data_IF_253020781015
#
_entry.id   IF_253020781015
#
_cell.length_a   1.000
_cell.length_b   1.000
_cell.length_c   1.000
_cell.angle_alpha   90.00
_cell.angle_beta   90.00
_cell.angle_gamma   90.00
#
_symmetry.space_group_name_H-M   'P 1'
#
loop_
_entity.id
_entity.type
_entity.pdbx_description
1 polymer ?
#
# COMPACT_ATOMS: atom_id res chain seq x y z
N UNK A 1 2.05 -22.22 40.71
CA UNK A 1 3.10 -22.34 39.60
C UNK A 1 2.12 -22.42 38.31
N UNK A 2 2.25 -21.17 37.78
CA UNK A 2 1.28 -21.14 36.58
C UNK A 2 1.60 -21.88 35.57
N UNK A 3 0.76 -23.35 35.05
CA UNK A 3 1.10 -23.52 33.48
C UNK A 3 1.57 -22.58 32.51
N UNK A 4 2.93 -22.63 31.80
CA UNK A 4 3.02 -21.50 30.71
C UNK A 4 2.87 -22.52 29.35
N UNK A 5 1.35 -22.09 29.39
CA UNK A 5 0.59 -22.49 28.08
C UNK A 5 1.48 -21.70 27.21
N UNK A 6 2.33 -22.61 26.09
CA UNK A 6 2.94 -22.44 25.16
C UNK A 6 1.52 -22.21 24.04
N UNK A 7 1.94 -21.23 22.64
CA UNK A 7 0.88 -20.81 21.63
C UNK A 7 0.83 -22.04 20.52
N UNK A 8 -0.07 -22.61 20.07
CA UNK A 8 -0.08 -23.30 19.26
C UNK A 8 -0.15 -23.21 17.97
N UNK A 9 -0.08 -21.91 17.95
CA UNK A 9 0.16 -20.77 16.18
C UNK A 9 0.39 -19.88 16.44
N UNK A 10 1.12 -19.57 15.30
CA UNK A 10 1.57 -18.18 14.86
C UNK A 10 0.46 -16.69 15.36
N UNK A 11 -1.30 -17.28 14.77
CA UNK A 11 -1.66 -16.35 15.21
C UNK A 11 -1.80 -16.20 16.85
N UNK A 12 -2.16 -17.13 17.19
CA UNK A 12 -1.97 -17.61 18.76
C UNK A 12 -0.57 -16.47 19.91
N UNK A 13 0.61 -16.47 18.90
CA UNK A 13 1.82 -16.30 19.16
C UNK A 13 1.62 -14.78 19.53
N UNK A 14 1.14 -14.43 18.46
CA UNK A 14 1.42 -12.53 17.60
C UNK A 14 0.69 -11.97 18.56
N UNK A 15 -1.02 -12.58 19.07
CA UNK A 15 -1.70 -12.07 19.76
C UNK A 15 -1.10 -12.24 21.70
N UNK A 16 -0.09 -12.78 21.84
CA UNK A 16 0.67 -12.43 22.81
C UNK A 16 1.37 -11.16 22.94
N UNK A 17 2.00 -10.56 23.90
CA UNK A 17 2.94 -9.30 24.14
C UNK A 17 3.67 -9.65 23.97
N UNK A 18 4.78 -11.10 23.68
CA UNK A 18 5.82 -11.28 23.03
C UNK A 18 6.03 -11.00 21.65
N UNK A 19 4.56 -12.05 21.29
CA UNK A 19 4.91 -12.19 19.73
C UNK A 19 4.43 -11.01 18.64
N UNK A 20 3.51 -9.85 19.60
CA UNK A 20 3.26 -8.20 19.04
C UNK A 20 4.52 -7.96 19.23
N UNK A 21 5.33 -7.82 20.52
CA UNK A 21 6.72 -7.45 20.28
C UNK A 21 7.79 -7.89 19.15
N UNK A 22 8.09 -9.47 19.28
CA UNK A 22 8.58 -9.95 18.07
C UNK A 22 8.22 -9.21 16.77
N UNK A 23 7.19 -9.39 16.51
CA UNK A 23 6.36 -8.81 15.00
C UNK A 23 6.73 -7.13 14.98
N UNK A 24 6.58 -6.57 15.74
CA UNK A 24 6.98 -5.27 15.96
C UNK A 24 8.71 -4.95 15.57
N UNK A 25 9.69 -5.97 16.05
CA UNK A 25 10.90 -5.90 16.10
C UNK A 25 11.43 -6.28 14.41
N UNK A 26 10.41 -7.19 14.29
CA UNK A 26 10.81 -7.91 12.77
C UNK A 26 10.43 -6.60 11.43
N UNK A 27 9.23 -6.54 12.05
CA UNK A 27 8.89 -4.76 11.35
C UNK A 27 10.02 -3.69 11.30
N UNK A 28 10.61 -3.52 12.39
CA UNK A 28 11.48 -2.74 12.55
C UNK A 28 12.85 -3.04 11.89
N UNK A 29 13.07 -4.00 12.03
CA UNK A 29 14.19 -4.83 11.06
C UNK A 29 14.15 -4.61 9.47
N UNK A 30 12.65 -5.26 9.48
CA UNK A 30 12.83 -5.10 7.92
C UNK A 30 12.51 -3.07 7.45
N UNK A 31 12.21 -2.57 8.07
CA UNK A 31 12.09 -1.02 8.18
C UNK A 31 13.49 -0.60 8.01
N UNK A 32 14.22 -1.11 9.01
CA UNK A 32 15.47 -0.85 9.50
C UNK A 32 16.65 -0.87 8.38
N UNK A 33 15.97 -1.88 7.16
CA UNK A 33 16.88 -2.23 5.95
C UNK A 33 16.20 -1.14 4.91
N UNK A 34 15.06 -0.81 4.88
CA UNK A 34 14.48 0.17 4.09
C UNK A 34 15.07 1.68 4.23
N UNK A 35 14.86 1.70 5.91
CA UNK A 35 15.42 3.70 6.10
C UNK A 35 17.11 3.62 5.90
N UNK A 36 17.80 2.59 5.94
CA UNK A 36 19.31 2.75 5.37
C UNK A 36 19.64 3.01 3.87
N UNK A 37 18.07 2.94 3.49
CA UNK A 37 18.10 3.64 1.63
C UNK A 37 17.81 5.20 2.00
N UNK A 38 16.99 5.77 3.08
CA UNK A 38 17.47 7.03 3.13
C UNK A 38 18.63 7.87 3.45
N UNK A 39 19.08 8.14 2.36
CA UNK A 39 20.61 8.62 2.40
C UNK A 39 20.65 9.87 3.59
N UNK A 40 21.80 9.28 4.56
CA UNK A 40 22.46 9.62 6.00
C UNK A 40 22.16 11.43 5.16
N UNK A 41 22.83 11.77 4.35
CA UNK A 41 22.73 13.43 3.75
C UNK A 41 21.80 14.09 4.17
N UNK A 42 21.06 13.48 3.35
CA UNK A 42 19.53 14.52 3.55
C UNK A 42 19.22 15.03 4.86
N UNK A 43 19.19 13.73 5.52
CA UNK A 43 18.79 13.48 7.27
C UNK A 43 19.88 14.43 8.14
N UNK A 44 21.14 14.08 7.76
CA UNK A 44 21.81 15.52 8.65
C UNK A 44 22.20 16.80 8.06
N UNK A 45 21.31 16.87 6.76
CA UNK A 45 21.43 18.48 6.18
C UNK A 45 19.86 18.80 6.58
N UNK A 46 18.91 18.29 6.71
CA UNK A 46 17.66 18.56 7.50
C UNK A 46 17.72 18.70 9.05
N UNK A 47 18.22 17.98 9.84
CA UNK A 47 18.23 17.91 10.88
C UNK A 47 19.99 19.39 11.45
N UNK A 48 20.60 19.92 10.53
CA UNK A 48 21.60 20.80 10.36
C UNK A 48 20.19 22.44 10.17
N UNK A 49 19.39 22.48 9.44
CA UNK A 49 18.79 23.19 8.72
C UNK A 49 17.48 23.83 10.02
N UNK A 50 17.33 22.73 10.37
CA UNK A 50 15.60 22.87 11.71
C UNK A 50 15.99 22.27 13.06
N UNK A 51 17.14 21.96 13.49
CA UNK A 51 17.05 21.72 14.43
C UNK A 51 18.17 22.50 16.03
N UNK A 52 17.63 24.05 15.83
CA UNK A 52 17.62 25.00 16.45
C UNK A 52 16.35 25.23 17.41
N UNK A 53 15.00 24.63 16.88
CA UNK A 53 14.08 24.97 17.61
C UNK A 53 13.53 23.41 18.11
N UNK A 54 13.46 23.60 19.38
CA UNK A 54 13.06 22.48 20.32
C UNK A 54 12.02 21.85 20.13
N UNK A 55 10.71 22.71 19.40
CA UNK A 55 9.38 22.28 18.67
C UNK A 55 9.39 21.71 17.38
N UNK A 56 10.63 21.35 16.46
CA UNK A 56 10.86 20.94 15.67
C UNK A 56 11.32 19.93 15.47
N UNK A 57 12.08 19.33 16.41
CA UNK A 57 12.48 17.59 16.54
C UNK A 57 11.62 16.64 16.39
N UNK A 58 10.11 16.93 17.17
CA UNK A 58 9.13 16.18 17.30
C UNK A 58 8.18 16.19 15.92
N UNK A 59 8.49 17.18 15.56
CA UNK A 59 7.17 16.94 14.32
C UNK A 59 8.76 16.59 12.99
N UNK A 60 9.88 16.98 13.34
CA UNK A 60 10.95 16.38 12.25
C UNK A 60 11.05 15.22 12.18
N UNK A 61 10.63 13.94 13.67
CA UNK A 61 10.78 12.92 13.70
C UNK A 61 9.67 11.97 13.12
N UNK A 62 8.62 13.00 13.46
CA UNK A 62 7.29 12.52 12.74
C UNK A 62 7.25 12.52 11.40
N UNK A 63 7.63 13.74 11.14
CA UNK A 63 7.75 13.57 9.46
C UNK A 63 8.72 12.54 9.17
N UNK A 64 10.40 12.56 9.42
CA UNK A 64 11.11 11.31 8.87
C UNK A 64 10.12 10.38 9.15
N UNK A 65 9.24 9.78 10.11
CA UNK A 65 8.38 8.52 10.10
C UNK A 65 7.01 8.28 8.98
N UNK A 66 6.92 9.43 8.89
CA UNK A 66 5.59 9.70 8.41
C UNK A 66 6.20 8.91 6.46
N UNK A 67 7.47 9.78 6.08
CA UNK A 67 8.86 9.49 4.91
C UNK A 67 8.66 7.94 4.60
N UNK A 68 9.49 7.91 5.40
CA UNK A 68 9.71 6.43 6.23
C UNK A 68 8.49 5.02 5.70
N UNK A 69 7.60 5.48 6.45
CA UNK A 69 6.32 4.49 6.69
C UNK A 69 5.63 4.86 5.10
N UNK A 70 5.80 5.77 3.80
CA UNK A 70 5.42 5.69 2.76
C UNK A 70 6.38 5.67 1.57
N UNK A 71 7.82 5.45 2.14
CA UNK A 71 8.63 4.57 1.74
C UNK A 71 8.51 3.20 1.16
N UNK A 72 8.36 2.28 2.56
CA UNK A 72 8.10 1.12 2.90
C UNK A 72 6.74 0.66 1.85
N UNK A 73 5.39 1.71 1.88
CA UNK A 73 4.30 1.38 1.25
C UNK A 73 4.22 1.62 -0.48
N UNK A 74 5.55 2.52 -0.72
CA UNK A 74 5.48 2.12 -2.12
C UNK A 74 6.27 1.06 -2.70
N UNK A 75 7.15 0.28 -1.89
CA UNK A 75 8.09 -0.61 -1.87
C UNK A 75 7.20 -1.86 -2.19
N UNK A 76 6.45 -1.81 -0.98
CA UNK A 76 5.41 -2.96 -1.43
C UNK A 76 4.48 -2.79 -2.16
N UNK A 77 3.79 -1.47 -2.82
CA UNK A 77 3.28 -1.42 -4.20
C UNK A 77 3.58 -2.07 -4.98
N UNK A 78 5.09 -1.57 -5.76
CA UNK A 78 5.97 -2.06 -6.40
C UNK A 78 6.08 -3.64 -6.32
N UNK A 79 6.38 -4.01 -5.07
CA UNK A 79 6.16 -5.77 -5.53
C UNK A 79 5.37 -6.43 -5.66
N UNK A 80 4.03 -5.49 -5.39
CA UNK A 80 2.78 -6.09 -5.41
C UNK A 80 2.53 -6.29 -7.37
N UNK A 81 3.17 -5.37 -7.57
CA UNK A 81 2.91 -5.01 -9.48
C UNK A 81 3.69 -6.18 -10.04
N UNK A 82 5.34 -6.25 -9.81
CA UNK A 82 5.95 -7.05 -9.93
C UNK A 82 5.39 -8.59 -9.76
N UNK A 83 4.79 -8.84 -8.99
CA UNK A 83 3.97 -9.88 -8.36
C UNK A 83 2.85 -10.82 -9.17
N UNK A 84 2.02 -9.36 -9.33
CA UNK A 84 1.15 -9.60 -10.51
C UNK A 84 1.33 -9.87 -12.17
N UNK A 85 2.86 -9.20 -12.35
CA UNK A 85 3.12 -9.23 -14.00
C UNK A 85 3.33 -10.91 -14.00
N UNK A 86 4.14 -11.42 -12.64
CA UNK A 86 4.92 -12.49 -12.81
C UNK A 86 4.04 -13.60 -12.96
N UNK A 87 3.15 -13.12 -12.31
CA UNK A 87 1.73 -14.25 -12.03
C UNK A 87 1.18 -14.43 -13.56
N UNK A 88 1.31 -13.77 -14.35
CA UNK A 88 0.66 -13.86 -15.72
C UNK A 88 1.75 -14.68 -16.88
N UNK A 89 2.69 -14.37 -16.22
CA UNK A 89 4.33 -15.06 -17.17
C UNK A 89 4.66 -16.14 -16.54
N UNK A 90 4.26 -16.97 -15.64
CA UNK A 90 4.95 -17.55 -15.25
C UNK A 90 3.94 -19.02 -14.75
N UNK A 91 4.64 -20.48 -14.70
CA UNK A 91 3.82 -21.68 -14.82
C UNK A 91 2.90 -21.71 -13.14
N UNK A 92 4.17 -20.97 -12.46
CA UNK A 92 4.12 -21.09 -10.72
C UNK A 92 2.87 -19.97 -10.29
N UNK A 93 1.96 -19.01 -11.11
CA UNK A 93 1.30 -18.37 -10.67
C UNK A 93 0.66 -17.91 -9.45
N UNK A 94 0.37 -19.76 -9.03
CA UNK A 94 -0.27 -19.40 -7.46
C UNK A 94 0.72 -18.62 -6.59
N UNK A 95 1.74 -18.99 -6.41
CA UNK A 95 2.66 -18.36 -5.74
C UNK A 95 3.04 -16.82 -5.59
N UNK A 96 3.00 -16.39 -6.81
CA UNK A 96 3.05 -14.74 -6.82
C UNK A 96 2.07 -14.12 -6.80
N UNK A 97 0.73 -14.75 -7.19
CA UNK A 97 -1.00 -14.42 -6.60
C UNK A 97 -0.96 -14.19 -5.17
N UNK A 98 -0.07 -15.06 -4.47
CA UNK A 98 -0.19 -15.27 -3.20
C UNK A 98 1.13 -13.68 -2.54
N UNK A 99 2.30 -13.50 -2.99
CA UNK A 99 2.69 -12.83 -2.74
C UNK A 99 2.43 -11.49 -2.60
N UNK A 100 2.13 -11.54 -4.18
CA UNK A 100 0.95 -9.89 -4.46
C UNK A 100 0.07 -9.93 -3.44
N UNK A 101 -0.70 -10.62 -2.90
CA UNK A 101 -1.74 -10.37 -1.63
C UNK A 101 -1.18 -10.33 -0.44
N UNK A 102 -0.10 -10.98 -0.20
CA UNK A 102 0.63 -10.63 1.13
C UNK A 102 0.75 -9.11 1.39
N UNK A 103 1.59 -8.48 0.04
CA UNK A 103 2.05 -7.34 -0.14
C UNK A 103 1.24 -6.02 -0.26
N UNK A 104 0.09 -6.24 -0.40
CA UNK A 104 -1.28 -5.25 -0.81
C UNK A 104 -1.76 -5.75 0.84
N UNK A 105 -1.82 -6.33 1.39
CA UNK A 105 -2.35 -6.67 2.55
C UNK A 105 -1.65 -5.70 3.68
N UNK A 106 0.08 -5.77 3.63
CA UNK A 106 0.95 -4.99 4.28
C UNK A 106 0.31 -3.70 3.81
N UNK A 107 0.28 -3.73 2.44
CA UNK A 107 0.60 -1.68 2.11
C UNK A 107 -0.90 -1.03 2.56
N UNK A 108 -2.13 -1.93 2.52
CA UNK A 108 -3.11 -1.15 2.65
C UNK A 108 -3.18 -1.01 4.26
N UNK A 109 -2.77 -1.99 5.20
CA UNK A 109 -2.29 -1.62 6.61
C UNK A 109 -1.32 -0.55 7.42
N UNK A 110 -0.57 -0.01 6.56
CA UNK A 110 0.35 0.95 7.17
C UNK A 110 0.43 2.14 6.57
N UNK A 111 -0.41 1.97 4.97
CA UNK A 111 -0.41 3.44 4.33
C UNK A 111 -1.55 4.39 4.73
N UNK A 112 -0.76 5.69 4.87
CA UNK A 112 -1.53 6.71 5.63
C UNK A 112 -2.86 7.40 4.90
N UNK A 113 -3.93 7.62 5.31
CA UNK A 113 -5.12 7.94 4.91
C UNK A 113 -4.90 8.87 3.90
N UNK A 114 -5.60 8.77 2.70
CA UNK A 114 -5.57 10.05 1.81
C UNK A 114 -4.71 9.80 1.25
N UNK A 115 -3.35 9.06 1.30
CA UNK A 115 -1.96 9.21 0.76
C UNK A 115 -2.37 8.54 -0.83
N UNK A 116 -1.79 8.75 -1.49
CA UNK A 116 -1.36 8.80 -3.03
C UNK A 116 -1.08 7.32 -3.45
N UNK A 117 -0.23 6.97 -2.39
CA UNK A 117 0.38 5.33 -2.10
C UNK A 117 -0.90 4.32 -1.57
N UNK A 118 -1.90 4.63 -0.77
CA UNK A 118 -3.10 4.10 -0.58
C UNK A 118 -4.11 3.91 -1.44
N UNK A 119 -4.17 4.66 -2.60
CA UNK A 119 -5.02 4.69 -3.92
C UNK A 119 -4.09 3.46 -4.65
N UNK A 120 -2.73 3.25 -4.80
CA UNK A 120 -2.23 2.29 -4.97
C UNK A 120 -2.52 1.01 -4.92
N UNK A 121 -2.25 1.08 -3.64
CA UNK A 121 -2.29 -0.40 -2.97
C UNK A 121 -4.13 -0.70 -2.93
N UNK A 122 -4.85 -0.07 -3.02
CA UNK A 122 -6.26 -0.05 -3.46
C UNK A 122 -6.57 -0.89 -5.24
N UNK A 123 -5.91 -0.10 -5.64
CA UNK A 123 -5.95 -0.03 -7.01
C UNK A 123 -5.30 -1.64 -7.44
N UNK A 124 -4.07 -2.10 -6.96
CA UNK A 124 -3.46 -3.54 -6.75
C UNK A 124 -4.39 -4.43 -6.16
N UNK A 125 -5.12 -4.17 -5.38
CA UNK A 125 -6.09 -5.52 -4.81
C UNK A 125 -7.39 -5.23 -5.82
N UNK A 126 -7.80 -4.17 -6.22
CA UNK A 126 -8.98 -4.88 -7.54
C UNK A 126 -8.18 -5.55 -8.17
N UNK A 127 -7.10 -5.60 -8.96
CA UNK A 127 -6.25 -6.49 -9.57
C UNK A 127 -6.71 -7.99 -9.35
N UNK A 128 -5.85 -7.91 -7.90
CA UNK A 128 -6.59 -9.62 -7.40
C UNK A 128 -7.57 -9.89 -7.56
N UNK A 129 -8.68 -9.10 -6.73
CA UNK A 129 -10.29 -9.83 -6.60
C UNK A 129 -10.54 -9.82 -8.22
N UNK A 130 -10.31 -9.06 -9.30
CA UNK A 130 -10.77 -9.07 -10.66
C UNK A 130 -10.10 -10.78 -11.24
N UNK A 131 -8.89 -11.05 -11.21
CA UNK A 131 -8.14 -12.15 -11.34
C UNK A 131 -9.00 -13.62 -10.45
N UNK A 132 -9.81 -12.96 -9.50
CA UNK A 132 -10.94 -14.07 -8.77
C UNK A 132 -12.03 -14.02 -9.12
N UNK A 133 -12.41 -13.35 -10.19
CA UNK A 133 -13.84 -12.93 -10.70
C UNK A 133 -14.55 -12.44 -9.31
N UNK A 134 -14.13 -11.57 -8.36
CA UNK A 134 -14.60 -10.97 -7.69
C UNK A 134 -15.14 -9.66 -7.82
N UNK A 135 -15.56 -9.13 -9.00
CA UNK A 135 -15.62 -8.02 -9.92
C UNK A 135 -16.75 -6.86 -9.31
N UNK A 136 -17.58 -7.11 -8.18
CA UNK A 136 -18.18 -6.14 -7.06
C UNK A 136 -17.35 -5.73 -6.42
N UNK A 137 -16.66 -6.93 -5.61
CA UNK A 137 -15.57 -6.06 -4.44
C UNK A 137 -14.53 -5.13 -5.43
N UNK A 138 -13.74 -5.72 -6.87
CA UNK A 138 -12.86 -5.24 -7.27
C UNK A 138 -13.43 -3.55 -7.67
N UNK A 139 -14.52 -3.56 -8.21
CA UNK A 139 -15.21 -1.85 -8.77
C UNK A 139 -15.29 -1.11 -7.14
N UNK A 140 -15.55 -1.75 -5.83
CA UNK A 140 -15.90 -0.41 -4.40
C UNK A 140 -14.32 0.05 -4.42
N UNK A 141 -13.53 -0.85 -4.48
CA UNK A 141 -11.37 -0.80 -4.50
C UNK A 141 -11.26 0.29 -5.43
N UNK A 142 -11.29 0.16 -6.69
CA UNK A 142 -11.24 0.66 -7.46
C UNK A 142 -12.20 2.52 -7.32
N UNK A 143 -13.54 2.14 -7.26
CA UNK A 143 -13.91 3.96 -6.72
C UNK A 143 -13.19 4.62 -5.74
N UNK A 144 -12.49 3.73 -4.71
CA UNK A 144 -12.03 4.33 -3.46
C UNK A 144 -10.21 4.84 -4.13
N UNK A 145 -9.94 4.16 -4.90
CA UNK A 145 -8.45 5.12 -5.45
C UNK A 145 -8.65 5.82 -6.29
N UNK A 146 -10.35 5.91 -7.10
CA UNK A 146 -10.51 7.05 -8.04
C UNK A 146 -10.56 8.31 -7.07
N UNK A 147 -10.97 7.95 -5.57
CA UNK A 147 -11.39 9.18 -4.67
C UNK A 147 -10.17 9.76 -4.05
N UNK A 148 -8.74 9.46 -4.29
CA UNK A 148 -7.65 9.72 -3.53
C UNK A 148 -7.27 10.06 -4.53
N UNK A 149 -6.83 9.73 -6.01
CA UNK A 149 -5.93 10.25 -7.36
C UNK A 149 -6.91 11.20 -7.61
N UNK A 150 -8.03 11.42 -7.22
CA UNK A 150 -8.61 13.21 -8.01
C UNK A 150 -8.47 13.96 -6.50
N UNK A 151 -8.16 13.75 -5.41
CA UNK A 151 -8.17 14.83 -4.34
C UNK A 151 -6.41 15.34 -4.39
N UNK A 152 -5.78 14.06 -4.94
CA UNK A 152 -4.26 14.29 -5.50
C UNK A 152 -3.92 14.93 -6.40
N UNK A 153 -4.97 15.46 -7.37
CA UNK A 153 -4.73 16.04 -9.12
C UNK A 153 -3.88 14.63 -9.64
N UNK A 154 -4.07 13.28 -9.21
CA UNK A 154 -3.40 12.29 -9.90
C UNK A 154 -3.56 11.84 -11.64
N UNK A 155 -3.87 12.37 -12.01
CA UNK A 155 -4.68 12.34 -13.42
C UNK A 155 -4.23 11.32 -14.43
N UNK A 156 -2.80 10.37 -14.37
CA UNK A 156 -2.30 9.38 -15.06
C UNK A 156 -2.38 8.06 -14.44
N UNK A 157 -3.25 8.15 -12.73
CA UNK A 157 -3.33 6.95 -12.14
C UNK A 157 -4.79 6.77 -12.21
N UNK A 158 -5.49 7.83 -12.84
CA UNK A 158 -7.43 7.50 -13.15
C UNK A 158 -7.62 6.91 -14.09
N UNK A 159 -6.70 7.16 -15.56
CA UNK A 159 -6.34 6.75 -16.66
C UNK A 159 -5.69 5.51 -16.57
N UNK A 160 -4.68 4.89 -15.77
CA UNK A 160 -4.92 3.16 -15.28
C UNK A 160 -6.12 2.75 -15.10
N UNK A 161 -7.09 3.45 -14.66
CA UNK A 161 -8.17 2.84 -13.56
C UNK A 161 -9.13 2.97 -14.92
N UNK A 162 -9.36 3.48 -16.00
CA UNK A 162 -9.89 3.42 -17.34
C UNK A 162 -9.48 2.22 -17.87
N UNK A 163 -8.34 1.94 -17.98
CA UNK A 163 -7.84 1.01 -18.65
C UNK A 163 -7.96 -0.23 -18.01
N UNK A 164 -7.75 -0.43 -16.81
CA UNK A 164 -8.63 -1.36 -16.35
C UNK A 164 -10.06 -2.21 -16.27
N UNK A 165 -10.78 -1.01 -16.08
CA UNK A 165 -11.86 -1.19 -16.47
C UNK A 165 -12.24 -1.55 -18.27
N UNK A 166 -11.38 -0.86 -18.96
CA UNK A 166 -12.01 -1.01 -20.40
C UNK A 166 -12.30 -2.24 -20.99
N UNK A 167 -11.75 -3.55 -20.94
CA UNK A 167 -12.06 -5.10 -20.25
C UNK A 167 -13.20 -5.43 -20.45
N UNK A 168 -13.96 -4.85 -19.68
CA UNK A 168 -15.07 -5.45 -18.40
C UNK A 168 -15.98 -5.47 -19.09
N UNK A 169 -17.05 -6.27 -18.75
CA UNK A 169 -18.49 -6.08 -19.46
C UNK A 169 -19.78 -5.95 -18.17
N UNK A 170 -19.57 -6.60 -16.98
CA UNK A 170 -20.18 -6.36 -15.98
C UNK A 170 -20.66 -5.26 -16.13
N UNK A 171 -22.14 -4.75 -15.61
CA UNK A 171 -22.93 -3.61 -15.37
C UNK A 171 -22.10 -2.82 -14.51
N UNK A 172 -21.91 -3.09 -13.08
CA UNK A 172 -21.32 -2.46 -12.20
C UNK A 172 -19.67 -1.52 -12.46
N UNK A 173 -19.34 -2.06 -13.26
CA UNK A 173 -17.78 -1.93 -13.62
C UNK A 173 -18.22 -0.94 -15.21
N UNK A 174 -19.20 -1.37 -15.98
CA UNK A 174 -19.02 0.06 -17.17
C UNK A 174 -20.08 1.30 -16.48
N UNK A 175 -20.89 1.05 -15.22
CA UNK A 175 -21.36 2.03 -14.85
C UNK A 175 -20.47 3.05 -13.84
N UNK A 176 -19.25 2.50 -13.06
CA UNK A 176 -18.35 2.58 -12.87
C UNK A 176 -17.16 3.54 -13.99
N UNK A 177 -16.87 2.98 -14.95
CA UNK A 177 -16.15 3.53 -15.70
C UNK A 177 -16.64 5.05 -16.44
N UNK A 178 -17.75 4.92 -16.24
CA UNK A 178 -18.48 6.42 -16.91
C UNK A 178 -18.13 7.12 -15.73
N UNK A 179 -18.45 7.08 -14.89
CA UNK A 179 -18.20 7.58 -14.02
C UNK A 179 -16.64 8.74 -13.64
N UNK A 180 -15.72 7.55 -13.83
CA UNK A 180 -14.46 8.05 -13.48
C UNK A 180 -13.78 8.30 -14.88
N UNK A 181 -14.45 8.19 -15.99
CA UNK A 181 -14.28 9.18 -17.20
C UNK A 181 -14.59 10.17 -17.42
N UNK A 182 -16.22 10.50 -16.45
CA UNK A 182 -16.58 11.84 -16.31
C UNK A 182 -15.26 12.79 -15.16
N UNK A 183 -14.54 11.92 -14.01
CA UNK A 183 -13.47 12.38 -13.43
C UNK A 183 -12.69 12.99 -14.19
N UNK A 184 -12.23 11.95 -15.13
CA UNK A 184 -10.93 12.40 -15.64
C UNK A 184 -10.71 13.55 -16.93
N UNK A 185 -11.92 13.60 -17.20
CA UNK A 185 -12.42 14.63 -18.06
C UNK A 185 -12.54 16.53 -17.33
N UNK A 186 -12.73 16.00 -16.25
CA UNK A 186 -13.02 17.18 -15.30
C UNK A 186 -12.08 17.90 -14.98
N UNK A 187 -10.78 16.59 -14.59
CA UNK A 187 -9.47 17.00 -14.41
C UNK A 187 -8.41 17.25 -14.86
N UNK A 188 -8.40 17.24 -16.41
CA UNK A 188 -8.07 17.59 -18.02
C UNK A 188 -8.14 18.77 -18.40
N UNK A 189 -9.45 19.75 -17.68
CA UNK A 189 -10.11 21.34 -17.75
C UNK A 189 -9.90 22.04 -17.65
#
# INVERSE_FOLDING_TARGET
MSQMVLPKNVSEFIQKESGAHLLLLMLEHTLGRSLNMIKSVDRTQLAQEYGMDSTVELDLEQLLDQLSLVRVVANLNTHTEESLINYWSSEEGSVFLADARRYVADALRIAPQGHPERGRAYKNFAYLLLVRNKTKAACELIKRATEIFQKNGLVEQIDELLEMLSTRTETECKLLQVKIATVFREMEA
#
